data_IF_568238742870
#
_entry.id   IF_568238742870
#
_cell.length_a   1.000
_cell.length_b   1.000
_cell.length_c   1.000
_cell.angle_alpha   90.00
_cell.angle_beta   90.00
_cell.angle_gamma   90.00
#
_symmetry.space_group_name_H-M   'P 1'
#
loop_
_entity.id
_entity.type
_entity.pdbx_description
1 polymer ?
#
# COMPACT_ATOMS: atom_id res chain seq x y z
N UNK A 1 13.43 -5.79 10.22
CA UNK A 1 13.35 -4.28 10.80
C UNK A 1 11.94 -3.63 9.91
N UNK A 2 11.16 -3.54 11.05
CA UNK A 2 9.80 -2.64 10.93
C UNK A 2 9.82 -1.17 10.93
N UNK A 3 9.75 -0.80 9.54
CA UNK A 3 9.33 0.98 10.04
C UNK A 3 8.38 1.27 8.87
N UNK A 4 7.40 1.88 9.43
CA UNK A 4 5.81 3.26 8.98
C UNK A 4 6.00 3.73 7.58
N UNK A 5 5.49 3.97 6.70
CA UNK A 5 5.22 4.56 5.28
C UNK A 5 3.83 5.35 5.81
N UNK A 6 4.15 6.26 5.43
CA UNK A 6 2.66 7.27 4.98
C UNK A 6 2.64 7.18 3.83
N UNK A 7 1.35 6.30 3.41
CA UNK A 7 0.76 6.31 1.90
C UNK A 7 -0.02 7.66 1.58
N UNK A 8 0.34 8.44 0.57
CA UNK A 8 -0.85 9.60 0.14
C UNK A 8 -1.12 8.90 -1.51
N UNK A 9 -2.36 8.84 -1.62
CA UNK A 9 -3.28 8.52 -2.67
C UNK A 9 -3.02 9.59 -3.42
N UNK A 10 -2.38 9.69 -5.16
CA UNK A 10 -3.24 10.79 -5.95
C UNK A 10 -4.25 11.15 -5.98
N UNK A 11 -3.84 12.91 -5.99
CA UNK A 11 -5.24 13.15 -6.02
C UNK A 11 -5.88 13.49 -4.39
N UNK A 12 -5.62 12.94 -3.53
CA UNK A 12 -5.97 13.20 -1.97
C UNK A 12 -5.12 14.07 -1.34
N UNK A 13 -5.90 14.53 -0.10
CA UNK A 13 -4.57 15.69 0.65
C UNK A 13 -4.05 14.90 1.53
N UNK A 14 -2.85 15.83 2.36
CA UNK A 14 -2.36 14.78 3.34
C UNK A 14 -3.35 14.42 4.29
N UNK A 15 -4.28 15.05 4.88
CA UNK A 15 -5.00 14.95 6.07
C UNK A 15 -5.58 13.15 5.64
N UNK A 16 -5.67 13.03 4.57
CA UNK A 16 -6.51 11.62 3.98
C UNK A 16 -4.90 10.62 3.46
N UNK A 17 -4.00 10.89 4.14
CA UNK A 17 -2.72 9.57 4.36
C UNK A 17 -2.76 8.75 5.15
N UNK A 18 -2.43 7.77 4.95
CA UNK A 18 -2.70 6.45 5.93
C UNK A 18 -1.08 6.13 6.01
N UNK A 19 -1.08 5.42 7.71
CA UNK A 19 0.36 4.85 7.92
C UNK A 19 0.36 3.16 7.17
N UNK A 20 1.40 2.67 7.19
CA UNK A 20 1.61 1.42 6.56
C UNK A 20 2.88 0.93 6.89
N UNK A 21 2.75 -0.15 7.97
CA UNK A 21 3.93 -0.72 8.56
C UNK A 21 4.28 -1.66 7.57
N UNK A 22 5.39 -1.81 7.42
CA UNK A 22 6.43 -3.07 6.40
C UNK A 22 7.69 -3.31 7.43
N UNK A 23 7.81 -4.20 7.27
CA UNK A 23 9.08 -4.89 6.90
C UNK A 23 10.20 -4.91 6.18
N UNK A 24 11.25 -4.14 6.25
CA UNK A 24 12.70 -3.89 5.43
C UNK A 24 12.87 -5.36 4.80
N UNK A 25 12.87 -6.17 5.54
CA UNK A 25 13.06 -7.34 4.90
C UNK A 25 12.25 -8.32 3.70
N UNK A 26 10.78 -7.32 3.60
CA UNK A 26 10.16 -7.65 2.68
C UNK A 26 9.75 -6.94 1.26
N UNK A 27 10.02 -7.55 0.35
CA UNK A 27 9.56 -7.53 -1.13
C UNK A 27 8.74 -6.10 -1.40
N UNK A 28 8.46 -5.32 -2.12
CA UNK A 28 7.58 -4.49 -2.52
C UNK A 28 6.01 -5.13 -2.79
N UNK A 29 5.92 -6.64 -3.58
CA UNK A 29 4.73 -7.63 -3.90
C UNK A 29 4.39 -7.26 -2.25
N UNK A 30 5.04 -7.54 -0.85
CA UNK A 30 4.25 -7.64 0.29
C UNK A 30 3.71 -6.12 0.65
N UNK A 31 4.24 -4.83 0.29
CA UNK A 31 3.32 -3.23 0.65
C UNK A 31 2.24 -3.42 -0.29
N UNK A 32 2.19 -3.99 -1.56
CA UNK A 32 1.06 -3.70 -2.61
C UNK A 32 0.04 -4.55 -1.73
N UNK A 33 0.35 -5.24 -0.94
CA UNK A 33 -1.00 -6.14 -0.22
C UNK A 33 -0.96 -5.50 0.58
N UNK A 34 -0.46 -5.13 1.60
CA UNK A 34 -0.74 -4.84 2.63
C UNK A 34 -1.49 -2.96 2.64
N UNK A 35 -0.83 -2.28 1.51
CA UNK A 35 -1.85 -1.19 1.19
C UNK A 35 -3.18 -1.55 0.60
N UNK A 36 -3.38 -2.52 -0.15
CA UNK A 36 -4.63 -3.38 -0.81
C UNK A 36 -5.33 -3.63 0.21
N UNK A 37 -4.86 -3.92 1.36
CA UNK A 37 -5.48 -4.93 2.41
C UNK A 37 -6.28 -3.47 3.43
N UNK A 38 -5.67 -2.21 3.60
CA UNK A 38 -5.65 -1.07 3.97
C UNK A 38 -6.54 -0.33 3.45
N UNK A 39 -6.74 0.13 2.39
CA UNK A 39 -7.77 0.58 1.42
C UNK A 39 -8.07 -0.26 0.50
N UNK A 40 -8.82 -1.34 0.82
CA UNK A 40 -9.37 -2.08 -0.14
C UNK A 40 -10.23 -1.60 -1.18
N UNK A 41 -11.08 -0.94 -0.61
CA UNK A 41 -12.42 0.22 -1.54
C UNK A 41 -11.37 1.18 -2.74
N UNK A 42 -10.22 1.77 -2.34
CA UNK A 42 -9.76 2.50 -3.20
C UNK A 42 -8.51 2.17 -4.16
N UNK A 43 -8.43 0.82 -3.51
CA UNK A 43 -7.62 0.47 -4.52
C UNK A 43 -7.98 -1.38 -5.24
N UNK A 44 -9.46 -1.16 -5.27
CA UNK A 44 -10.13 -2.26 -5.87
C UNK A 44 -9.47 -2.79 -6.99
N UNK A 45 -9.47 -1.22 -8.07
CA UNK A 45 -8.69 -1.64 -9.82
C UNK A 45 -7.24 -2.22 -9.56
N UNK A 46 -6.69 -1.98 -8.76
CA UNK A 46 -5.25 -2.77 -8.59
C UNK A 46 -4.90 -4.21 -8.71
N UNK A 47 -5.52 -5.37 -9.52
CA UNK A 47 -5.44 -6.05 -10.14
C UNK A 47 -3.95 -6.47 -9.66
N UNK A 48 -3.11 -7.43 -8.70
CA UNK A 48 -2.12 -7.80 -9.01
C UNK A 48 -1.86 -8.99 -10.09
N UNK A 49 -2.09 -8.50 -11.45
CA UNK A 49 -1.47 -9.32 -12.38
C UNK A 49 -0.06 -9.87 -12.53
N UNK A 50 0.30 -10.90 -11.93
CA UNK A 50 1.52 -11.25 -12.92
C UNK A 50 1.03 -12.08 -13.46
N UNK A 51 1.89 -11.31 -14.82
CA UNK A 51 1.78 -12.02 -15.86
C UNK A 51 1.88 -13.34 -16.56
N UNK A 52 0.89 -14.10 -16.89
CA UNK A 52 1.00 -15.27 -17.23
C UNK A 52 1.93 -15.53 -18.58
#
# INVERSE_FOLDING_TARGET
>A
MSFTLLCLVKGNTATNAFAVDIDSDKFVSHLKKVIKAEKQNDFAGVSSSYGK
#
